data_IF_558399339389
#
_entry.id   IF_558399339389
#
_cell.length_a   1.000
_cell.length_b   1.000
_cell.length_c   1.000
_cell.angle_alpha   90.00
_cell.angle_beta   90.00
_cell.angle_gamma   90.00
#
_symmetry.space_group_name_H-M   'P 1'
#
loop_
_entity.id
_entity.type
_entity.pdbx_description
1 polymer ?
#
# COMPACT_ATOMS: atom_id res chain seq x y z
N UNK A 1 27.68 16.30 23.38
CA UNK A 1 27.08 14.95 23.29
C UNK A 1 26.97 14.41 21.73
N UNK A 2 26.94 13.43 20.80
CA UNK A 2 27.34 13.47 19.65
C UNK A 2 25.97 12.93 18.58
N UNK A 3 25.75 14.09 18.21
CA UNK A 3 24.26 13.73 17.35
C UNK A 3 23.68 11.42 16.86
N UNK A 4 22.92 11.80 17.69
CA UNK A 4 22.84 10.32 17.15
C UNK A 4 22.80 9.63 15.90
N UNK A 5 23.54 8.66 15.88
CA UNK A 5 23.66 8.49 14.38
C UNK A 5 22.17 7.34 14.17
N UNK A 6 22.38 7.78 12.32
CA UNK A 6 21.43 7.09 11.39
C UNK A 6 21.63 5.52 11.95
N UNK A 7 20.30 4.73 11.78
CA UNK A 7 20.88 3.74 12.12
C UNK A 7 20.04 2.56 10.57
N UNK A 8 20.95 3.08 9.28
CA UNK A 8 20.07 2.41 7.70
C UNK A 8 20.03 1.03 7.54
N UNK A 9 21.10 0.43 8.68
CA UNK A 9 20.30 -1.96 8.51
C UNK A 9 19.41 -1.59 9.39
N UNK A 10 18.81 -1.01 10.40
CA UNK A 10 17.13 -0.98 11.07
C UNK A 10 16.27 -1.17 10.19
N UNK A 11 16.26 0.56 9.40
CA UNK A 11 15.36 0.91 8.96
C UNK A 11 15.33 -0.05 7.44
N UNK A 12 16.46 -0.25 6.82
CA UNK A 12 16.22 -1.54 6.03
C UNK A 12 15.89 -2.71 6.15
N UNK A 13 15.95 -3.62 7.37
CA UNK A 13 15.26 -4.69 7.93
C UNK A 13 13.44 -4.50 7.84
N UNK A 14 13.17 -3.36 8.68
CA UNK A 14 12.01 -2.71 8.79
C UNK A 14 11.17 -2.62 7.47
N UNK A 15 11.67 -1.73 6.55
CA UNK A 15 10.75 -1.62 5.54
C UNK A 15 10.88 -3.01 4.39
N UNK A 16 12.39 -3.45 4.58
CA UNK A 16 12.20 -5.05 3.52
C UNK A 16 11.12 -6.14 3.98
N UNK A 17 10.72 -5.82 5.49
CA UNK A 17 9.66 -6.83 5.89
C UNK A 17 8.39 -6.60 5.72
N UNK A 18 8.32 -5.29 5.20
CA UNK A 18 6.81 -4.80 4.23
C UNK A 18 6.84 -4.87 2.92
N UNK A 19 7.81 -5.30 2.31
CA UNK A 19 7.90 -4.89 0.97
C UNK A 19 6.69 -6.09 -0.06
N UNK A 20 6.70 -7.09 1.02
CA UNK A 20 5.39 -8.09 0.32
C UNK A 20 4.09 -7.18 0.13
N UNK A 21 3.90 -6.72 1.37
CA UNK A 21 2.65 -6.17 1.77
C UNK A 21 2.28 -4.73 0.73
N UNK A 22 3.34 -3.68 0.58
CA UNK A 22 3.84 -2.54 -0.40
C UNK A 22 3.27 -3.09 -1.25
N UNK A 23 4.12 -4.16 -2.27
CA UNK A 23 4.06 -4.49 -3.77
C UNK A 23 2.84 -5.03 -3.56
N UNK A 24 2.11 -6.03 -2.84
CA UNK A 24 1.02 -6.52 -3.09
C UNK A 24 -0.63 -5.31 -3.27
N UNK A 25 -0.28 -3.62 -1.98
CA UNK A 25 -0.99 -3.03 -1.78
C UNK A 25 -0.91 -1.77 -3.26
N UNK A 26 -0.08 -1.97 -3.80
CA UNK A 26 0.67 -0.89 -5.05
C UNK A 26 -0.12 -1.54 -6.43
N UNK A 27 -0.07 -2.97 -6.19
CA UNK A 27 -0.68 -3.65 -7.14
C UNK A 27 -2.14 -3.69 -7.40
N UNK A 28 -3.02 -3.66 -6.23
CA UNK A 28 -4.83 -3.23 -5.87
C UNK A 28 -4.61 -1.69 -6.15
N UNK A 29 -4.22 -1.02 -5.95
CA UNK A 29 -3.97 0.70 -6.12
C UNK A 29 -4.14 0.98 -7.53
N UNK A 30 -3.07 -0.06 -8.36
CA UNK A 30 -2.87 0.39 -9.82
C UNK A 30 -4.25 -0.74 -10.76
N UNK A 31 -4.50 -1.12 -10.01
CA UNK A 31 -5.78 -2.16 -10.72
C UNK A 31 -6.95 -1.86 -10.45
N UNK A 32 -7.44 -1.25 -9.22
CA UNK A 32 -8.61 -0.96 -8.66
C UNK A 32 -9.41 0.31 -8.18
N UNK A 33 -8.13 1.43 -8.12
CA UNK A 33 -8.45 2.42 -7.89
C UNK A 33 -8.64 3.52 -9.28
N UNK A 34 -9.49 4.11 -9.50
CA UNK A 34 -9.59 4.70 -10.84
C UNK A 34 -10.17 5.83 -10.86
N UNK A 35 -10.70 6.49 -9.67
CA UNK A 35 -10.96 8.06 -9.10
C UNK A 35 -9.57 8.40 -8.56
N UNK A 36 -9.30 9.49 -8.60
CA UNK A 36 -8.58 10.23 -8.10
C UNK A 36 -8.13 10.52 -6.75
N UNK A 37 -9.59 10.81 -6.56
CA UNK A 37 -9.73 10.93 -4.60
C UNK A 37 -9.56 9.64 -3.75
N UNK A 38 -9.92 8.63 -4.22
CA UNK A 38 -9.66 7.06 -3.94
C UNK A 38 -8.21 6.97 -3.91
N UNK A 39 -7.98 7.07 -5.31
CA UNK A 39 -6.40 6.96 -5.08
C UNK A 39 -5.77 7.64 -4.37
N UNK A 40 -5.80 8.96 -4.10
CA UNK A 40 -4.48 9.66 -3.94
C UNK A 40 -4.48 10.42 -2.11
N UNK A 41 -6.05 9.81 -1.32
CA UNK A 41 -6.06 9.75 -0.04
C UNK A 41 -6.80 9.23 1.15
N UNK A 42 -5.87 8.83 2.18
CA UNK A 42 -7.30 8.14 3.17
C UNK A 42 -8.41 9.12 3.41
N UNK A 43 -8.59 9.61 3.36
CA UNK A 43 -10.25 10.73 4.09
C UNK A 43 -11.34 9.99 2.81
N UNK A 44 -11.11 10.18 1.56
CA UNK A 44 -12.06 9.94 0.81
C UNK A 44 -13.32 8.92 0.93
N UNK A 45 -12.65 7.62 0.44
CA UNK A 45 -13.44 6.29 0.61
C UNK A 45 -14.25 6.02 2.13
N UNK A 46 -13.77 6.57 2.95
CA UNK A 46 -14.15 6.56 4.49
C UNK A 46 -15.05 7.42 4.06
N UNK A 47 -15.02 8.78 3.63
CA UNK A 47 -15.73 10.11 3.59
C UNK A 47 -17.35 9.34 2.91
N UNK A 48 -16.65 8.63 1.86
CA UNK A 48 -17.78 8.67 0.75
C UNK A 48 -18.97 7.08 1.16
N UNK A 49 -18.11 6.39 2.06
CA UNK A 49 -18.66 5.33 2.54
C UNK A 49 -18.14 4.01 1.85
N UNK A 50 -17.24 4.38 0.76
CA UNK A 50 -17.28 3.51 -0.04
C UNK A 50 -16.12 2.05 0.73
N UNK A 51 -15.97 0.62 -0.32
CA UNK A 51 -15.53 -0.44 0.39
C UNK A 51 -14.07 -0.56 -0.26
N UNK A 52 -13.39 0.31 -1.11
CA UNK A 52 -12.30 0.26 -1.53
C UNK A 52 -11.58 1.40 -0.23
N UNK A 53 -10.47 0.89 0.39
CA UNK A 53 -10.41 1.97 1.53
C UNK A 53 -8.81 1.74 1.92
N UNK A 54 -8.53 1.75 0.89
CA UNK A 54 -6.94 1.99 0.80
C UNK A 54 -6.98 3.49 -0.23
N UNK A 55 -5.46 3.47 0.08
CA UNK A 55 -4.96 4.77 -0.88
C UNK A 55 -3.11 5.01 -0.74
N UNK A 56 -2.63 5.92 -1.77
CA UNK A 56 -1.26 6.09 -1.78
C UNK A 56 -1.24 6.90 -0.70
N UNK A 57 -1.27 7.45 -0.12
CA UNK A 57 -1.68 8.41 1.30
C UNK A 57 -1.66 7.01 2.33
N UNK A 58 -2.04 6.09 2.35
CA UNK A 58 -2.19 5.06 3.33
C UNK A 58 -0.67 3.98 2.94
N UNK A 59 -0.48 4.01 1.95
CA UNK A 59 0.78 3.30 1.74
C UNK A 59 2.06 4.22 2.04
N UNK A 60 1.64 5.41 1.77
CA UNK A 60 3.06 6.33 2.41
C UNK A 60 3.64 6.29 3.74
N UNK A 61 2.25 6.48 4.94
CA UNK A 61 2.37 6.20 5.96
C UNK A 61 3.26 5.21 6.36
N UNK A 62 3.14 4.29 6.15
CA UNK A 62 4.06 2.64 6.18
C UNK A 62 5.27 3.28 5.93
N UNK A 63 5.60 3.36 5.26
CA UNK A 63 7.18 4.57 4.96
C UNK A 63 7.51 4.99 5.83
N UNK A 64 7.01 6.00 6.12
CA UNK A 64 7.01 7.04 7.49
C UNK A 64 7.88 6.36 8.31
N UNK A 65 6.80 5.65 8.85
CA UNK A 65 6.64 5.06 10.25
C UNK A 65 7.86 4.01 10.26
N UNK A 66 7.68 3.31 9.49
CA UNK A 66 8.73 1.83 9.69
C UNK A 66 10.13 2.46 8.85
N UNK A 67 10.39 3.40 7.59
CA UNK A 67 11.43 4.08 7.35
C UNK A 67 12.04 4.85 8.53
N UNK A 68 11.33 5.18 9.05
CA UNK A 68 12.00 6.22 10.29
C UNK A 68 12.22 5.43 11.85
N UNK A 69 11.71 4.57 11.93
CA UNK A 69 11.61 3.69 13.07
C UNK A 69 12.01 4.32 14.48
N UNK A 70 10.60 5.83 15.03
CA UNK A 70 10.81 6.09 15.56
C UNK A 70 12.26 7.72 15.50
N UNK A 71 12.63 8.13 14.95
CA UNK A 71 13.41 8.96 14.47
C UNK A 71 12.65 9.97 13.38
N UNK A 72 13.30 10.98 13.04
CA UNK A 72 12.55 12.54 12.44
C UNK A 72 11.46 12.43 11.62
N UNK A 73 11.67 11.01 10.64
CA UNK A 73 10.73 10.74 9.53
C UNK A 73 9.46 10.06 10.22
N UNK A 74 9.32 9.30 11.27
CA UNK A 74 8.54 8.44 12.03
C UNK A 74 7.04 9.76 12.62
N UNK A 75 7.53 11.71 12.69
CA UNK A 75 6.47 12.18 13.12
C UNK A 75 6.41 13.60 12.33
N UNK A 76 5.30 13.66 12.10
CA UNK A 76 5.09 14.40 10.71
C UNK A 76 5.46 15.97 10.88
N UNK A 77 5.90 16.57 12.34
CA UNK A 77 6.39 18.13 12.57
C UNK A 77 7.79 18.06 12.53
N UNK A 78 8.69 16.26 12.34
CA UNK A 78 9.87 16.72 11.65
C UNK A 78 10.42 15.75 10.55
N UNK A 79 9.49 15.07 9.90
CA UNK A 79 9.62 14.50 9.30
C UNK A 79 10.42 14.87 8.02
N UNK A 80 10.31 15.90 7.62
CA UNK A 80 10.92 16.80 6.07
C UNK A 80 12.32 16.88 6.69
N UNK A 81 12.52 17.20 7.86
CA UNK A 81 14.56 17.24 8.39
C UNK A 81 14.97 16.52 8.08
N UNK A 82 14.49 14.63 7.55
CA UNK A 82 15.49 13.49 6.99
C UNK A 82 15.92 13.09 5.68
N UNK A 83 16.56 13.45 5.38
CA UNK A 83 16.65 13.17 3.71
C UNK A 83 16.22 12.54 3.35
N UNK A 84 15.61 11.31 4.11
CA UNK A 84 14.96 9.93 3.35
C UNK A 84 13.48 10.47 2.98
N UNK A 85 13.06 11.64 3.20
CA UNK A 85 11.59 11.93 3.28
C UNK A 85 11.66 12.71 1.52
N UNK A 86 12.71 12.90 0.83
CA UNK A 86 12.85 13.83 -0.30
C UNK A 86 12.64 12.30 -1.59
N UNK A 87 13.25 11.60 -1.21
CA UNK A 87 13.36 10.02 -1.95
C UNK A 87 11.95 9.41 -2.04
N UNK A 88 11.78 9.60 -0.48
CA UNK A 88 10.20 8.85 -0.68
C UNK A 88 8.99 9.68 -1.49
N UNK A 89 9.03 10.74 -1.39
CA UNK A 89 8.07 11.57 -1.87
C UNK A 89 8.31 11.57 -3.03
N UNK A 90 9.80 11.97 -3.80
CA UNK A 90 9.76 11.56 -5.24
C UNK A 90 9.15 10.04 -5.72
N UNK A 91 9.40 8.94 -4.51
CA UNK A 91 8.65 8.16 -5.40
C UNK A 91 6.94 8.01 -5.25
N UNK A 92 6.15 8.40 -4.25
CA UNK A 92 4.90 8.90 -4.37
C UNK A 92 4.71 9.71 -5.37
N UNK A 93 5.61 10.84 -5.70
CA UNK A 93 5.41 11.57 -7.51
C UNK A 93 5.15 10.50 -8.24
N UNK A 94 6.46 9.69 -9.00
CA UNK A 94 6.11 8.53 -9.59
C UNK A 94 5.13 8.02 -9.45
N UNK A 95 4.53 7.41 -8.03
CA UNK A 95 3.49 6.18 -8.19
C UNK A 95 1.58 7.24 -8.87
N UNK A 96 1.87 8.60 -8.41
CA UNK A 96 1.28 9.78 -8.88
C UNK A 96 0.94 9.79 -10.50
N UNK A 97 2.16 9.62 -11.16
CA UNK A 97 2.40 10.21 -12.31
C UNK A 97 1.98 8.99 -13.35
N UNK A 98 3.00 7.72 -12.96
CA UNK A 98 2.25 6.31 -12.96
C UNK A 98 0.78 6.19 -13.43
N UNK A 99 -0.10 6.88 -11.93
CA UNK A 99 -1.64 6.29 -11.70
C UNK A 99 -1.89 7.31 -12.95
N UNK A 100 -2.07 8.73 -13.33
CA UNK A 100 -2.63 9.68 -14.28
C UNK A 100 -1.95 9.12 -16.04
N UNK A 101 -0.56 8.35 -16.27
CA UNK A 101 -1.04 7.76 -17.52
C UNK A 101 -2.48 6.57 -17.68
N UNK A 102 -2.42 5.71 -16.45
CA UNK A 102 -3.69 5.10 -16.20
C UNK A 102 -4.84 5.43 -16.56
N UNK A 103 -5.03 6.72 -16.38
CA UNK A 103 -6.01 6.92 -15.83
C UNK A 103 -5.92 8.59 -16.15
N UNK A 104 -6.36 8.74 -17.51
CA UNK A 104 -5.92 9.87 -18.02
C UNK A 104 -7.08 11.40 -17.80
N UNK A 105 -8.25 10.90 -17.88
CA UNK A 105 -9.47 11.67 -17.75
C UNK A 105 -9.84 11.82 -15.74
N UNK A 106 -9.24 11.00 -15.53
CA UNK A 106 -8.98 11.23 -13.71
C UNK A 106 -8.67 12.37 -13.04
N UNK A 107 -9.31 13.23 -12.16
CA UNK A 107 -8.21 14.30 -11.64
C UNK A 107 -9.68 14.36 -10.47
N UNK A 108 -8.76 15.68 -9.58
CA UNK A 108 -9.43 16.05 -8.18
C UNK A 108 -10.79 16.14 -8.17
N UNK A 109 -11.80 15.78 -7.10
CA UNK A 109 -12.93 15.83 -7.06
C UNK A 109 -13.03 16.87 -5.65
N UNK A 110 -14.07 17.95 -6.01
CA UNK A 110 -13.63 19.04 -4.85
C UNK A 110 -13.84 18.46 -3.63
N UNK A 111 -13.23 18.53 -2.27
CA UNK A 111 -13.75 18.16 -1.00
C UNK A 111 -13.39 18.71 0.43
N UNK A 112 -14.12 18.40 0.77
CA UNK A 112 -14.07 19.36 2.64
C UNK A 112 -12.56 19.02 3.09
N UNK A 113 -11.74 20.14 3.68
CA UNK A 113 -10.52 19.72 4.32
C UNK A 113 -10.92 18.69 5.80
N UNK A 114 -10.57 17.60 5.61
CA UNK A 114 -10.57 16.65 6.71
C UNK A 114 -10.41 17.55 8.23
N UNK A 115 -9.30 17.74 8.43
CA UNK A 115 -8.23 19.00 9.42
C UNK A 115 -7.77 20.14 9.08
N UNK A 116 -7.35 21.38 10.04
CA UNK A 116 -6.81 22.62 9.97
C UNK A 116 -5.60 22.16 9.54
N UNK A 117 -5.21 22.97 8.21
CA UNK A 117 -3.42 23.13 8.24
C UNK A 117 -3.03 24.38 8.71
N UNK A 118 -1.93 24.75 8.13
CA UNK A 118 -1.63 26.04 8.47
C UNK A 118 -2.00 27.26 7.36
N UNK A 119 -2.24 26.81 5.95
CA UNK A 119 -2.93 27.04 5.18
C UNK A 119 -4.66 26.72 4.72
N UNK A 120 -5.38 26.16 5.39
CA UNK A 120 -6.70 25.44 5.35
C UNK A 120 -6.90 25.37 6.07
N UNK A 121 -8.48 25.87 6.64
CA UNK A 121 -9.14 25.67 7.62
C UNK A 121 -9.88 24.44 7.43
N UNK A 122 -10.73 23.38 8.55
CA UNK A 122 -10.89 22.24 8.49
C UNK A 122 -12.30 22.81 7.81
N UNK A 123 -12.90 22.05 7.12
CA UNK A 123 -14.31 22.13 6.31
C UNK A 123 -14.20 22.81 5.14
N UNK A 124 -12.81 23.58 4.76
CA UNK A 124 -12.65 24.48 3.18
C UNK A 124 -12.62 23.36 2.19
N UNK A 125 -13.65 23.23 1.52
CA UNK A 125 -13.72 22.92 0.35
C UNK A 125 -12.45 23.34 -0.32
N UNK A 126 -11.86 22.25 -0.99
CA UNK A 126 -10.51 22.08 -1.52
C UNK A 126 -10.70 21.34 -3.01
N UNK A 127 -10.07 21.94 -4.23
CA UNK A 127 -10.43 21.67 -5.74
C UNK A 127 -8.98 21.30 -6.18
N UNK A 128 -9.33 21.32 -7.78
CA UNK A 128 -7.77 21.13 -8.50
C UNK A 128 -7.39 22.84 -8.73
N UNK A 129 -8.35 23.34 -8.32
CA UNK A 129 -8.06 25.00 -8.38
C UNK A 129 -7.94 25.78 -7.33
N UNK A 130 -7.65 25.36 -6.29
CA UNK A 130 -7.45 25.76 -4.92
C UNK A 130 -6.07 26.34 -4.96
N UNK A 131 -5.44 27.10 -4.38
CA UNK A 131 -4.19 27.59 -4.20
C UNK A 131 -3.65 26.29 -3.21
N UNK A 132 -2.20 26.14 -4.02
CA UNK A 132 -0.99 24.99 -3.35
C UNK A 132 0.00 26.21 -2.91
N UNK A 133 -0.72 26.98 -1.71
CA UNK A 133 0.04 27.66 -0.54
C UNK A 133 1.39 27.00 0.26
N UNK A 134 2.49 27.31 0.58
CA UNK A 134 2.81 29.10 -0.08
C UNK A 134 3.70 28.85 -1.12
N UNK A 135 3.69 27.99 -2.20
CA UNK A 135 4.12 27.91 -3.31
C UNK A 135 3.93 28.41 -4.79
N UNK A 136 4.94 29.48 -4.88
CA UNK A 136 4.59 30.36 -5.63
C UNK A 136 4.64 29.88 -7.16
N UNK A 137 4.01 30.04 -8.56
CA UNK A 137 3.86 30.12 -9.45
C UNK A 137 4.39 30.94 -10.27
N UNK A 138 4.08 32.25 -10.02
CA UNK A 138 5.03 33.53 -11.04
C UNK A 138 5.09 34.26 -9.80
N UNK A 139 5.86 35.22 -10.12
CA UNK A 139 6.51 36.40 -9.51
C UNK A 139 5.37 37.30 -8.93
N UNK A 140 4.01 37.59 -9.39
CA UNK A 140 3.06 38.53 -9.48
C UNK A 140 2.05 38.15 -7.95
N UNK A 141 2.67 36.86 -7.56
CA UNK A 141 2.00 36.32 -6.29
C UNK A 141 0.99 35.40 -6.17
N UNK A 142 1.03 34.77 -7.81
CA UNK A 142 0.17 33.25 -8.23
C UNK A 142 0.35 32.46 -7.04
N UNK A 143 -0.53 31.73 -6.82
CA UNK A 143 0.69 30.58 -6.12
C UNK A 143 0.24 29.22 -6.99
N UNK A 144 0.87 28.11 -6.93
CA UNK A 144 0.66 27.16 -7.88
C UNK A 144 -1.04 26.39 -7.66
N UNK A 145 -1.82 25.88 -8.45
CA UNK A 145 -2.66 24.83 -8.17
C UNK A 145 -2.51 23.11 -8.52
N UNK A 146 -2.92 22.49 -8.55
CA UNK A 146 -2.68 21.69 -8.85
C UNK A 146 -3.14 20.91 -10.40
N UNK A 147 -4.09 21.61 -11.39
CA UNK A 147 -4.05 21.97 -12.36
C UNK A 147 -2.81 22.21 -13.21
N UNK A 148 -2.21 23.41 -12.68
CA UNK A 148 -0.83 23.79 -13.20
C UNK A 148 -0.10 22.72 -12.69
N UNK A 149 0.03 21.94 -11.86
CA UNK A 149 0.69 20.84 -11.36
C UNK A 149 0.71 19.53 -11.76
N UNK A 150 -0.42 19.39 -12.70
CA UNK A 150 -1.09 18.49 -13.31
C UNK A 150 0.42 17.23 -14.09
N UNK A 151 1.03 17.74 -14.66
CA UNK A 151 2.11 17.60 -15.42
C UNK A 151 3.75 17.61 -14.96
N UNK A 152 4.10 17.02 -14.81
CA UNK A 152 6.16 17.27 -14.47
C UNK A 152 6.73 17.92 -15.50
N UNK A 153 5.81 18.25 -16.26
CA UNK A 153 6.83 18.92 -18.04
C UNK A 153 7.01 20.25 -17.37
N UNK A 154 5.91 20.80 -16.05
CA UNK A 154 5.42 22.18 -15.99
C UNK A 154 6.71 22.51 -14.89
N UNK A 155 7.35 21.63 -14.44
CA UNK A 155 8.58 21.26 -13.44
C UNK A 155 10.07 21.44 -14.39
N UNK A 156 10.08 20.72 -15.62
CA UNK A 156 10.98 20.40 -16.22
C UNK A 156 11.35 19.41 -16.06
N UNK A 157 11.30 17.97 -15.24
CA UNK A 157 11.25 16.60 -15.04
C UNK A 157 10.29 15.49 -15.53
N UNK A 158 11.00 14.67 -15.79
CA UNK A 158 9.89 13.28 -16.09
C UNK A 158 10.84 12.11 -15.33
N UNK A 159 10.17 10.87 -15.19
CA UNK A 159 10.23 9.47 -14.89
C UNK A 159 10.91 8.27 -15.95
N UNK A 160 11.57 7.96 -16.02
CA UNK A 160 11.96 7.26 -17.55
C UNK A 160 10.74 6.08 -17.68
N UNK A 161 9.83 5.87 -17.32
CA UNK A 161 8.51 4.83 -17.34
C UNK A 161 7.53 5.93 -17.42
N UNK A 162 7.95 6.63 -17.17
CA UNK A 162 6.32 7.77 -17.58
C UNK A 162 6.36 8.63 -18.78
N UNK A 163 7.76 8.56 -19.02
CA UNK A 163 7.61 9.74 -20.52
C UNK A 163 8.72 8.58 -21.74
N UNK A 164 7.88 8.31 -22.91
CA UNK A 164 8.37 7.98 -24.18
C UNK A 164 7.96 9.22 -25.36
N UNK A 165 8.65 10.16 -25.92
CA UNK A 165 8.20 10.74 -27.10
C UNK A 165 8.24 10.28 -27.92
N UNK A 166 8.60 8.88 -28.43
CA UNK A 166 8.12 8.05 -29.25
C UNK A 166 7.15 7.30 -29.36
N UNK A 167 6.32 7.26 -28.65
CA UNK A 167 4.99 6.14 -28.07
C UNK A 167 4.19 7.08 -28.03
N UNK A 168 2.80 6.41 -28.53
CA UNK A 168 1.65 7.15 -28.03
C UNK A 168 1.00 6.73 -26.66
N UNK A 169 0.60 7.43 -25.88
CA UNK A 169 -0.41 7.43 -24.83
C UNK A 169 -0.64 5.72 -24.65
N UNK A 170 -1.55 5.70 -25.33
CA UNK A 170 -1.96 4.21 -25.39
C UNK A 170 -1.19 2.96 -25.29
N UNK A 171 0.54 2.90 -25.90
CA UNK A 171 1.21 2.19 -26.01
C UNK A 171 2.24 2.08 -24.79
N UNK A 172 2.33 3.53 -24.09
CA UNK A 172 2.74 3.38 -22.78
C UNK A 172 2.47 3.27 -22.04
N UNK A 173 1.10 3.51 -21.95
CA UNK A 173 -0.29 2.90 -20.68
C UNK A 173 -0.22 1.22 -20.82
N UNK A 174 0.22 0.63 -21.87
CA UNK A 174 0.51 -0.79 -22.16
C UNK A 174 1.54 -1.14 -21.64
N UNK A 175 2.75 -0.74 -21.98
CA UNK A 175 4.24 -0.53 -20.82
C UNK A 175 4.15 -0.66 -20.23
N UNK A 176 3.33 0.19 -19.60
CA UNK A 176 3.19 0.25 -17.45
C UNK A 176 2.70 -0.63 -16.81
N UNK A 177 1.59 -1.27 -17.68
CA UNK A 177 1.24 -2.23 -17.13
C UNK A 177 1.62 -3.65 -17.37
N UNK A 178 2.67 -3.78 -18.25
CA UNK A 178 3.37 -4.84 -18.11
C UNK A 178 4.57 -4.64 -17.17
N UNK A 179 4.93 -3.43 -16.59
CA UNK A 179 6.23 -3.07 -15.60
C UNK A 179 5.16 -3.19 -14.58
N UNK A 180 4.28 -3.01 -14.19
CA UNK A 180 3.35 -3.17 -13.02
C UNK A 180 2.66 -4.54 -12.58
N UNK A 181 2.85 -5.02 -13.82
CA UNK A 181 2.67 -6.90 -13.41
C UNK A 181 4.05 -7.02 -13.41
N UNK A 182 5.16 -7.02 -13.83
CA UNK A 182 6.57 -7.57 -13.36
C UNK A 182 6.72 -6.93 -11.78
N UNK A 183 6.38 -5.67 -11.46
CA UNK A 183 7.37 -4.91 -9.98
C UNK A 183 6.59 -4.94 -9.00
N UNK A 184 5.45 -5.33 -8.83
CA UNK A 184 3.93 -5.26 -8.00
C UNK A 184 3.74 -6.75 -7.61
N UNK A 185 2.95 -7.64 -9.10
CA UNK A 185 2.64 -8.95 -8.68
C UNK A 185 2.83 -10.10 -8.08
N UNK A 186 4.47 -10.41 -7.92
CA UNK A 186 5.12 -10.90 -7.47
C UNK A 186 4.64 -11.45 -5.68
N UNK A 187 4.08 -10.70 -4.86
CA UNK A 187 3.06 -10.97 -3.88
C UNK A 187 1.91 -11.14 -3.59
N UNK A 188 1.29 -11.66 -5.06
CA UNK A 188 0.00 -12.00 -5.86
C UNK A 188 -0.34 -13.11 -6.33
N UNK A 189 -1.59 -12.98 -5.99
CA UNK A 189 -2.02 -14.51 -6.89
C UNK A 189 -1.38 -14.71 -8.66
N UNK A 190 -1.48 -13.38 -9.20
CA UNK A 190 -0.61 -13.39 -9.75
C UNK A 190 0.86 -13.72 -10.02
N UNK A 191 1.48 -13.37 -9.33
CA UNK A 191 2.98 -14.15 -9.22
C UNK A 191 3.13 -15.16 -8.72
N UNK A 192 1.79 -16.00 -8.69
CA UNK A 192 1.90 -17.65 -8.17
C UNK A 192 2.10 -18.12 -9.45
N UNK A 193 0.67 -17.42 -10.49
CA UNK A 193 0.75 -17.92 -12.07
C UNK A 193 1.84 -18.13 -12.71
N UNK A 194 2.41 -16.54 -12.46
CA UNK A 194 3.20 -16.03 -13.57
C UNK A 194 4.75 -17.30 -12.99
N UNK A 195 5.03 -17.56 -12.28
CA UNK A 195 6.27 -18.71 -11.96
C UNK A 195 6.07 -20.03 -12.29
N UNK A 196 4.45 -20.28 -12.44
CA UNK A 196 3.99 -21.60 -12.65
C UNK A 196 4.21 -21.60 -14.13
N UNK A 197 3.81 -20.60 -14.77
CA UNK A 197 4.08 -20.78 -16.42
C UNK A 197 5.32 -20.81 -16.84
N UNK A 198 6.33 -20.19 -16.31
CA UNK A 198 7.78 -20.02 -16.30
C UNK A 198 8.48 -21.35 -16.37
N UNK A 199 8.38 -22.34 -15.06
CA UNK A 199 8.45 -23.17 -14.97
C UNK A 199 7.90 -24.45 -16.28
N UNK A 200 7.15 -24.47 -16.82
CA UNK A 200 6.35 -24.88 -17.89
C UNK A 200 7.12 -24.92 -18.86
N UNK A 201 7.68 -23.29 -19.21
CA UNK A 201 8.15 -23.38 -20.06
C UNK A 201 10.06 -23.18 -20.47
N UNK A 202 10.49 -23.90 -19.25
CA UNK A 202 12.16 -24.45 -19.15
C UNK A 202 11.62 -26.07 -19.77
N UNK A 203 11.95 -26.09 -20.72
CA UNK A 203 12.63 -27.97 -20.68
C UNK A 203 14.37 -27.80 -21.20
N UNK A 204 15.16 -28.80 -20.46
CA UNK A 204 16.64 -28.58 -20.34
C UNK A 204 16.88 -28.54 -21.82
N UNK A 205 17.28 -26.86 -22.08
CA UNK A 205 17.65 -27.16 -23.32
C UNK A 205 19.62 -26.27 -22.98
N UNK A 206 20.64 -27.32 -22.85
CA UNK A 206 21.91 -26.89 -22.87
C UNK A 206 22.20 -26.10 -24.17
N UNK A 207 22.43 -24.64 -23.49
CA UNK A 207 23.08 -23.67 -24.07
C UNK A 207 23.49 -22.44 -23.97
N UNK A 208 24.33 -22.25 -23.09
CA UNK A 208 25.36 -21.30 -22.52
C UNK A 208 25.71 -19.96 -23.36
N UNK A 209 24.14 -19.00 -23.45
CA UNK A 209 24.95 -17.78 -23.75
C UNK A 209 24.50 -16.72 -22.57
N UNK A 210 25.43 -16.17 -21.82
CA UNK A 210 25.22 -15.29 -20.40
C UNK A 210 24.71 -14.06 -21.20
N UNK A 211 23.90 -13.50 -21.26
CA UNK A 211 23.72 -12.07 -21.12
C UNK A 211 23.85 -11.95 -19.61
N UNK A 212 25.08 -11.13 -19.25
CA UNK A 212 25.40 -10.79 -17.94
C UNK A 212 24.91 -9.11 -17.60
N UNK A 213 24.02 -8.37 -17.10
CA UNK A 213 23.87 -6.95 -16.63
C UNK A 213 24.99 -6.75 -15.94
N UNK A 214 25.72 -6.09 -16.18
CA UNK A 214 26.93 -5.05 -15.49
C UNK A 214 26.41 -4.59 -13.87
N UNK A 215 26.38 -5.18 -13.01
CA UNK A 215 25.88 -5.08 -11.75
C UNK A 215 26.83 -5.58 -10.44
N UNK A 216 27.66 -4.26 -10.19
CA UNK A 216 28.40 -4.77 -9.05
C UNK A 216 27.78 -4.67 -7.62
N UNK A 217 28.64 -5.40 -7.28
CA UNK A 217 28.63 -5.72 -5.49
C UNK A 217 27.49 -6.55 -5.28
N UNK A 218 27.92 -8.02 -4.88
CA UNK A 218 27.18 -9.41 -4.21
C UNK A 218 25.62 -8.98 -3.75
N UNK A 219 24.65 -9.41 -4.15
CA UNK A 219 23.43 -9.50 -4.13
C UNK A 219 22.97 -10.93 -4.11
N UNK A 220 23.33 -12.26 -3.79
CA UNK A 220 22.46 -13.27 -3.94
C UNK A 220 21.24 -13.48 -3.25
N UNK A 221 21.67 -12.49 -1.93
CA UNK A 221 20.27 -12.77 -1.09
C UNK A 221 19.05 -12.57 -2.00
N UNK A 222 18.60 -11.28 -2.64
CA UNK A 222 17.53 -10.70 -2.87
C UNK A 222 17.21 -11.43 -3.55
N UNK A 223 17.53 -12.38 -4.78
CA UNK A 223 16.85 -13.22 -5.52
C UNK A 223 15.67 -14.08 -4.65
N UNK A 224 15.93 -14.58 -2.76
CA UNK A 224 15.38 -15.66 -2.40
C UNK A 224 14.65 -15.11 -1.12
N UNK A 225 14.47 -13.77 -0.99
CA UNK A 225 13.82 -12.67 -0.13
C UNK A 225 12.36 -13.03 -0.04
N UNK A 226 11.85 -13.88 1.44
CA UNK A 226 10.67 -14.19 1.12
C UNK A 226 9.87 -13.28 2.40
N UNK A 227 9.51 -12.06 2.39
CA UNK A 227 9.23 -11.42 3.72
C UNK A 227 8.22 -11.87 4.62
N UNK A 228 8.75 -12.19 5.67
CA UNK A 228 7.95 -12.48 7.25
C UNK A 228 6.24 -12.80 6.75
N UNK A 229 6.30 -14.08 6.18
CA UNK A 229 5.45 -15.27 7.14
C UNK A 229 6.37 -16.46 7.16
N UNK A 230 6.91 -16.99 7.99
CA UNK A 230 7.83 -18.28 8.17
C UNK A 230 6.62 -19.03 8.56
N UNK A 231 5.73 -19.66 8.00
CA UNK A 231 5.62 -20.95 7.80
C UNK A 231 6.32 -21.21 6.63
N UNK A 232 6.22 -22.74 7.19
CA UNK A 232 7.41 -23.69 6.21
C UNK A 232 7.02 -23.49 4.67
N UNK A 233 6.43 -22.85 4.34
CA UNK A 233 5.41 -22.53 3.28
C UNK A 233 5.96 -23.18 2.07
N UNK A 234 5.61 -23.97 1.41
CA UNK A 234 5.46 -24.59 -0.19
C UNK A 234 4.76 -23.76 -0.91
N UNK A 235 4.91 -23.66 -1.77
CA UNK A 235 3.91 -22.59 -3.19
C UNK A 235 2.71 -23.46 -2.84
N UNK A 236 1.40 -22.95 -2.95
CA UNK A 236 0.05 -23.59 -3.08
C UNK A 236 0.02 -24.15 -4.55
N UNK A 237 -0.38 -24.85 -4.74
CA UNK A 237 -1.22 -25.66 -5.98
C UNK A 237 -1.90 -24.20 -6.94
N UNK A 238 -1.44 -23.85 -8.18
CA UNK A 238 -2.29 -22.73 -8.93
C UNK A 238 -4.00 -23.54 -9.04
N UNK A 239 -4.05 -24.13 -9.34
CA UNK A 239 -5.74 -24.89 -8.87
C UNK A 239 -6.64 -24.68 -7.75
N UNK A 240 -5.55 -24.73 -6.31
CA UNK A 240 -6.20 -24.09 -5.23
C UNK A 240 -6.36 -22.62 -4.71
N UNK A 241 -5.88 -22.18 -5.75
CA UNK A 241 -6.36 -20.85 -5.78
C UNK A 241 -7.46 -20.02 -6.74
N UNK A 242 -7.13 -20.33 -8.26
CA UNK A 242 -7.64 -19.97 -8.82
C UNK A 242 -8.83 -21.45 -9.34
N UNK A 243 -9.99 -20.66 -9.67
CA UNK A 243 -10.75 -21.19 -10.44
C UNK A 243 -11.10 -20.63 -11.57
N UNK A 244 -10.52 -21.84 -12.55
CA UNK A 244 -10.36 -21.00 -14.12
C UNK A 244 -9.28 -19.50 -13.91
N UNK A 245 -9.83 -18.47 -14.96
CA UNK A 245 -8.83 -17.65 -14.55
C UNK A 245 -9.15 -16.77 -13.17
N UNK A 246 -9.95 -17.28 -12.47
CA UNK A 246 -10.47 -15.95 -11.38
C UNK A 246 -10.01 -16.87 -10.06
N UNK A 247 -9.42 -15.37 -9.13
CA UNK A 247 -9.51 -16.19 -7.75
C UNK A 247 -10.04 -15.02 -6.97
N UNK A 248 -10.11 -15.20 -5.06
CA UNK A 248 -10.58 -14.59 -4.77
C UNK A 248 -9.45 -13.63 -3.63
N UNK A 249 -9.48 -12.23 -3.70
CA UNK A 249 -9.02 -11.32 -3.21
C UNK A 249 -9.35 -11.30 -1.49
N UNK A 250 -8.62 -11.48 -0.41
CA UNK A 250 -8.94 -10.56 0.70
C UNK A 250 -8.26 -9.48 1.50
N UNK A 251 -9.12 -8.44 1.68
CA UNK A 251 -8.39 -7.45 2.70
C UNK A 251 -9.41 -7.35 3.61
N UNK A 252 -8.62 -6.70 4.87
CA UNK A 252 -8.88 -6.11 5.92
C UNK A 252 -8.74 -4.38 6.36
N UNK A 253 -9.94 -3.88 5.88
CA UNK A 253 -10.34 -2.60 6.29
C UNK A 253 -10.33 -2.05 7.55
N UNK A 254 -9.58 -0.75 7.49
CA UNK A 254 -9.80 0.37 8.74
C UNK A 254 -10.60 1.12 8.62
N UNK A 255 -11.09 2.01 9.37
CA UNK A 255 -11.52 3.16 9.22
C UNK A 255 -11.80 3.64 10.53
N UNK A 256 -11.99 5.11 11.02
CA UNK A 256 -11.35 6.04 12.37
C UNK A 256 -11.11 7.15 11.74
N UNK A 257 -10.93 8.03 13.22
CA UNK A 257 -11.44 9.17 13.07
C UNK A 257 -9.74 10.23 12.68
N UNK A 258 -9.36 10.83 12.23
CA UNK A 258 -7.97 11.00 11.97
C UNK A 258 -7.83 11.92 12.69
N UNK A 259 -8.45 11.84 14.01
CA UNK A 259 -7.39 12.75 15.36
C UNK A 259 -7.56 11.61 16.52
N UNK A 260 -8.48 9.94 15.75
CA UNK A 260 -8.29 8.84 16.95
C UNK A 260 -8.01 9.13 17.96
N UNK A 261 -5.93 9.23 17.86
CA UNK A 261 -5.42 9.16 19.21
C UNK A 261 -4.18 9.97 19.09
N UNK A 262 -3.74 10.39 19.82
CA UNK A 262 -2.28 11.56 19.99
C UNK A 262 -1.14 10.62 19.39
N UNK A 263 -0.59 11.49 18.27
CA UNK A 263 0.62 11.08 17.43
C UNK A 263 0.23 9.60 16.56
N UNK A 264 1.18 9.20 15.78
CA UNK A 264 1.16 7.71 14.95
C UNK A 264 0.94 6.42 15.80
N UNK A 265 0.11 5.88 15.48
CA UNK A 265 0.07 3.91 16.04
C UNK A 265 -0.30 3.50 14.81
N UNK A 266 -0.46 2.19 15.26
CA UNK A 266 -0.50 1.07 14.20
C UNK A 266 -2.21 0.35 14.87
N UNK A 267 -2.26 -0.80 13.53
CA UNK A 267 -3.36 -1.50 13.69
C UNK A 267 -2.91 -2.31 13.64
N UNK A 268 -2.24 -3.71 14.20
CA UNK A 268 -2.02 -4.66 13.56
C UNK A 268 -3.13 -6.39 13.36
N UNK A 269 -2.67 -7.13 11.99
CA UNK A 269 -3.64 -7.89 11.86
C UNK A 269 -3.45 -9.47 12.08
N UNK A 270 -3.18 -10.53 12.90
CA UNK A 270 -2.42 -10.99 13.44
C UNK A 270 -3.66 -12.33 13.34
N UNK A 271 -2.91 -13.59 12.28
CA UNK A 271 -3.34 -14.99 12.42
C UNK A 271 -3.01 -16.39 13.23
N UNK A 272 -4.08 -16.02 14.18
CA UNK A 272 -3.77 -16.40 15.42
C UNK A 272 -3.22 -15.37 17.27
N UNK A 273 -3.27 -15.48 17.98
CA UNK A 273 -3.51 -14.42 19.18
C UNK A 273 -2.00 -13.36 18.80
N UNK A 274 -2.31 -12.30 19.12
CA UNK A 274 -0.92 -11.62 19.17
C UNK A 274 -0.09 -11.87 20.17
N UNK A 275 1.25 -11.76 20.09
CA UNK A 275 2.09 -12.45 21.50
C UNK A 275 2.14 -11.12 22.80
N UNK A 276 2.30 -12.47 23.70
CA UNK A 276 1.90 -11.10 24.94
C UNK A 276 3.15 -10.34 25.11
N UNK A 277 4.12 -10.10 24.54
CA UNK A 277 5.40 -9.50 24.55
C UNK A 277 5.19 -7.91 23.22
N UNK A 278 4.39 -6.95 23.75
CA UNK A 278 3.84 -5.88 22.78
C UNK A 278 4.87 -5.64 22.15
N UNK A 279 6.06 -5.24 22.50
CA UNK A 279 7.49 -4.78 21.53
C UNK A 279 8.05 -5.66 20.52
N UNK A 280 7.14 -6.59 20.51
CA UNK A 280 7.88 -7.90 19.37
C UNK A 280 6.68 -7.76 18.34
N UNK A 281 5.32 -7.24 18.31
CA UNK A 281 4.56 -7.15 17.43
C UNK A 281 4.48 -7.14 15.98
N UNK A 282 5.45 -6.33 15.79
CA UNK A 282 6.32 -5.65 14.42
C UNK A 282 6.64 -6.87 13.69
N UNK A 283 7.41 -7.44 14.36
CA UNK A 283 8.65 -8.77 13.81
C UNK A 283 7.61 -10.25 14.33
N UNK A 284 6.31 -10.26 14.93
CA UNK A 284 6.06 -11.58 15.24
C UNK A 284 5.60 -12.72 13.80
N UNK A 285 5.81 -13.64 14.01
CA UNK A 285 5.84 -14.32 12.67
C UNK A 285 4.09 -14.54 12.10
N UNK A 286 3.50 -14.66 13.39
CA UNK A 286 1.72 -14.51 12.89
C UNK A 286 1.18 -13.29 12.16
N UNK A 287 1.73 -12.18 12.09
CA UNK A 287 1.45 -11.10 11.95
C UNK A 287 1.50 -11.34 10.30
N UNK A 288 0.09 -10.49 10.04
CA UNK A 288 -0.18 -10.38 8.12
C UNK A 288 0.27 -9.09 7.96
N UNK A 289 -0.02 -8.26 8.33
CA UNK A 289 -0.12 -6.64 8.38
C UNK A 289 -0.25 -5.64 9.05
N UNK A 290 -0.36 -4.39 8.62
CA UNK A 290 -0.55 -3.20 9.86
C UNK A 290 -1.16 -2.11 8.87
N UNK A 291 -2.02 -1.56 8.99
CA UNK A 291 -2.41 -0.43 9.35
C UNK A 291 -1.84 0.86 10.01
N UNK A 292 -0.77 1.61 9.60
CA UNK A 292 -0.12 2.46 9.95
C UNK A 292 -0.95 4.22 9.42
N UNK A 293 -0.88 4.54 10.68
CA UNK A 293 -1.44 5.89 10.84
C UNK A 293 -0.65 6.88 11.30
N UNK A 294 -0.27 7.33 10.30
CA UNK A 294 0.14 8.68 10.51
C UNK A 294 0.00 9.93 11.03
N UNK A 295 0.09 10.42 12.07
CA UNK A 295 -1.01 11.56 12.45
C UNK A 295 0.36 12.21 13.49
N UNK A 296 -0.55 13.53 13.43
CA UNK A 296 -0.09 14.52 14.54
C UNK A 296 -0.98 14.25 15.67
N UNK A 297 -0.72 14.90 16.67
CA UNK A 297 -1.64 14.89 18.28
C UNK A 297 -2.65 15.70 17.55
N UNK A 298 -3.29 15.44 18.43
CA UNK A 298 -5.23 15.77 18.31
C UNK A 298 -4.97 17.36 18.61
N UNK A 299 -4.87 18.37 17.52
CA UNK A 299 -5.18 19.84 17.88
C UNK A 299 -6.57 20.50 16.74
N UNK A 300 -7.41 20.32 16.26
CA UNK A 300 -8.34 20.70 15.60
C UNK A 300 -9.56 20.08 16.03
N UNK A 301 -9.51 19.20 16.66
CA UNK A 301 -10.90 17.87 17.30
C UNK A 301 -11.71 17.80 15.85
N UNK A 302 -11.23 17.17 15.08
CA UNK A 302 -11.20 16.38 13.49
C UNK A 302 -11.87 15.03 14.00
N UNK A 303 -13.16 15.55 13.64
CA UNK A 303 -13.83 13.74 14.00
C UNK A 303 -14.36 13.45 11.83
N UNK A 304 -13.30 13.96 11.45
CA UNK A 304 -13.31 13.10 9.90
C UNK A 304 -12.54 11.87 10.12
N UNK A 305 -13.19 11.17 8.89
CA UNK A 305 -12.80 10.00 9.16
C UNK A 305 -11.49 9.91 8.03
N UNK A 306 -10.85 8.31 8.20
CA UNK A 306 -9.69 8.61 7.19
C UNK A 306 -9.59 6.49 7.27
N UNK A 307 -9.37 5.88 6.50
CA UNK A 307 -9.05 4.58 5.87
C UNK A 307 -7.88 3.57 5.73
N UNK A 308 -7.70 2.65 5.75
CA UNK A 308 -6.30 2.02 5.21
C UNK A 308 -7.24 0.43 5.27
N UNK A 309 -5.77 -0.41 4.29
CA UNK A 309 -5.94 -1.90 3.83
C UNK A 309 -4.98 -2.40 4.11
N UNK A 310 -5.19 -3.75 4.78
CA UNK A 310 -4.33 -4.97 4.79
C UNK A 310 -4.79 -6.18 4.04
N UNK A 311 -3.73 -5.98 3.03
CA UNK A 311 -4.24 -7.70 1.82
C UNK A 311 -3.74 -8.28 2.73
N UNK A 312 -4.41 -9.17 2.97
CA UNK A 312 -4.52 -11.06 3.51
C UNK A 312 -4.39 -12.40 2.89
N UNK A 313 -4.75 -11.53 1.46
CA UNK A 313 -4.26 -12.68 -0.07
C UNK A 313 -3.12 -13.76 0.60
N UNK A 314 -2.27 -13.29 0.40
CA UNK A 314 -0.77 -13.66 0.32
C UNK A 314 -0.83 -14.48 1.45
N UNK A 315 -1.06 -14.35 2.49
CA UNK A 315 -0.82 -15.16 3.72
C UNK A 315 -1.91 -16.20 3.97
N UNK A 316 -3.28 -16.05 3.75
CA UNK A 316 -4.23 -16.95 3.08
C UNK A 316 -3.82 -18.24 1.84
N UNK A 317 -2.54 -17.86 1.15
CA UNK A 317 -2.36 -18.69 0.02
C UNK A 317 -1.25 -19.57 0.93
N UNK A 318 -0.49 -19.10 1.95
CA UNK A 318 0.93 -19.83 2.38
C UNK A 318 -0.13 -20.77 4.19
N UNK A 319 -1.26 -20.33 3.98
CA UNK A 319 -2.07 -21.47 4.80
C UNK A 319 -2.75 -22.30 4.26
N UNK A 320 -3.22 -21.87 3.02
CA UNK A 320 -3.36 -23.61 1.40
C UNK A 320 -2.87 -23.71 1.09
N UNK A 321 -1.59 -23.37 1.23
CA UNK A 321 -0.28 -24.39 1.05
C UNK A 321 0.28 -25.76 2.45
N UNK A 322 -0.11 -25.15 3.39
CA UNK A 322 0.27 -25.55 4.42
C UNK A 322 -0.83 -26.81 4.84
N UNK A 323 -1.74 -26.50 3.97
CA UNK A 323 -3.22 -27.73 4.36
C UNK A 323 -3.90 -26.91 5.25
N UNK A 324 -4.07 -25.58 5.57
CA UNK A 324 -4.58 -25.29 6.75
C UNK A 324 -5.98 -24.91 6.32
N UNK A 325 -6.29 -23.97 5.32
CA UNK A 325 -7.59 -23.39 4.40
C UNK A 325 -7.16 -24.64 3.22
N UNK A 326 -8.46 -24.65 2.46
CA UNK A 326 -8.59 -25.58 1.40
C UNK A 326 -8.39 -25.12 0.38
N UNK A 327 -9.16 -23.50 0.21
CA UNK A 327 -8.68 -22.56 -1.32
C UNK A 327 -8.77 -21.10 -0.48
N UNK A 328 -9.16 -20.59 -1.27
CA UNK A 328 -9.47 -19.06 -1.18
C UNK A 328 -10.44 -18.64 -1.09
N UNK A 329 -11.55 -19.75 -1.58
CA UNK A 329 -13.41 -19.50 -1.53
C UNK A 329 -13.66 -18.94 -0.16
N UNK A 330 -14.80 -18.13 -0.25
CA UNK A 330 -15.41 -17.41 0.67
C UNK A 330 -16.26 -18.53 1.94
N UNK A 331 -16.21 -19.76 1.72
CA UNK A 331 -16.58 -20.92 2.19
C UNK A 331 -15.86 -21.35 3.18
N UNK A 332 -14.52 -21.18 2.36
CA UNK A 332 -13.44 -21.89 3.46
C UNK A 332 -12.52 -20.47 4.25
N UNK A 333 -12.49 -19.41 3.76
CA UNK A 333 -11.08 -18.73 4.21
C UNK A 333 -12.67 -18.11 5.19
N UNK A 334 -13.77 -17.06 4.78
CA UNK A 334 -14.75 -16.55 5.67
C UNK A 334 -14.81 -17.34 7.77
N UNK A 335 -14.88 -18.65 7.43
CA UNK A 335 -14.46 -19.38 8.88
C UNK A 335 -13.59 -18.89 9.42
N UNK A 336 -12.69 -19.95 9.05
CA UNK A 336 -11.35 -19.84 9.23
C UNK A 336 -11.08 -17.97 9.81
N UNK A 337 -10.97 -17.10 8.95
CA UNK A 337 -11.04 -15.61 9.53
C UNK A 337 -11.79 -15.10 10.96
N UNK A 338 -12.84 -15.72 10.47
CA UNK A 338 -13.74 -15.17 11.79
C UNK A 338 -13.29 -16.15 13.13
N UNK A 339 -12.36 -17.26 12.99
CA UNK A 339 -12.21 -17.81 14.04
C UNK A 339 -10.67 -17.53 14.32
N UNK A 340 -9.63 -16.86 13.63
CA UNK A 340 -8.24 -17.06 13.41
C UNK A 340 -7.68 -15.25 13.53
N UNK A 341 -8.57 -14.69 12.87
CA UNK A 341 -7.99 -13.12 12.39
C UNK A 341 -7.99 -12.28 14.12
N UNK A 342 -7.15 -11.86 14.26
CA UNK A 342 -7.14 -11.11 15.63
C UNK A 342 -6.18 -9.72 15.39
N UNK A 343 -6.98 -8.62 15.66
CA UNK A 343 -6.38 -7.24 15.55
C UNK A 343 -5.35 -6.65 17.16
N UNK A 344 -4.26 -6.31 17.22
CA UNK A 344 -4.35 -5.26 18.16
C UNK A 344 -4.06 -3.88 17.53
N UNK A 345 -4.27 -3.11 18.41
CA UNK A 345 -3.37 -1.06 18.46
C UNK A 345 -2.47 -1.07 19.34
N UNK A 346 -1.47 -0.64 18.66
CA UNK A 346 -0.17 -0.57 18.85
C UNK A 346 0.30 1.28 19.18
N UNK A 347 0.56 1.98 20.15
CA UNK A 347 1.08 3.16 20.15
C UNK A 347 2.50 3.45 19.32
N UNK A 348 3.22 4.81 19.32
CA UNK A 348 4.73 4.40 18.78
C UNK A 348 5.73 4.29 19.78
N UNK A 349 5.23 4.26 21.26
CA UNK A 349 6.06 3.73 22.08
C UNK A 349 6.28 1.74 22.78
N UNK A 350 5.50 1.83 21.45
CA UNK A 350 4.97 0.17 21.37
C UNK A 350 4.37 -0.41 22.77
N UNK A 351 3.93 0.72 23.11
CA UNK A 351 2.39 -0.23 23.88
C UNK A 351 1.31 -0.43 23.19
N UNK A 352 0.40 -1.44 24.06
CA UNK A 352 -1.21 -1.67 23.83
C UNK A 352 -1.73 -0.42 24.04
N UNK A 353 -2.71 -0.32 22.93
CA UNK A 353 -4.22 0.92 23.30
C UNK A 353 -5.38 0.03 23.25
N UNK A 354 -5.93 -0.05 24.00
CA UNK A 354 -7.25 -0.70 23.91
C UNK A 354 -8.24 -0.24 22.86
N UNK A 355 -8.98 -1.23 22.02
CA UNK A 355 -9.54 -0.45 20.92
C UNK A 355 -10.89 0.45 21.09
N UNK A 356 -11.16 0.24 22.02
CA UNK A 356 -12.36 0.90 22.57
C UNK A 356 -11.90 2.80 22.68
N UNK A 357 -10.79 2.84 23.58
CA UNK A 357 -9.79 4.21 22.82
C UNK A 357 -9.78 5.06 21.63
N UNK A 358 -9.62 4.05 20.84
CA UNK A 358 -9.17 4.62 19.50
C UNK A 358 -11.06 5.16 18.87
N UNK A 359 -10.84 6.85 18.53
CA UNK A 359 -12.00 6.96 18.37
C UNK A 359 -12.88 6.53 17.18
N UNK A 360 -14.11 6.32 16.77
CA UNK A 360 -14.55 5.81 15.64
C UNK A 360 -13.88 4.39 15.04
N UNK A 361 -13.08 3.92 15.54
CA UNK A 361 -12.56 2.41 15.08
C UNK A 361 -13.67 1.47 14.40
N UNK A 362 -13.39 1.09 13.18
CA UNK A 362 -14.20 0.35 13.07
C UNK A 362 -13.18 -0.58 11.86
N UNK A 363 -13.63 -2.05 11.96
CA UNK A 363 -12.74 -2.91 11.36
C UNK A 363 -13.41 -4.10 10.43
N UNK A 364 -13.06 -4.34 9.38
CA UNK A 364 -14.19 -4.93 8.35
C UNK A 364 -13.29 -6.04 7.54
N UNK A 365 -13.63 -7.32 7.36
CA UNK A 365 -12.80 -8.30 5.76
C UNK A 365 -14.14 -7.67 4.98
N UNK A 366 -13.54 -7.24 4.17
CA UNK A 366 -14.10 -7.78 2.71
C UNK A 366 -13.35 -9.15 1.82
N UNK A 367 -14.28 -9.32 0.31
CA UNK A 367 -13.04 -9.89 -0.56
C UNK A 367 -13.92 -9.54 -1.81
N UNK A 368 -12.98 -9.67 -2.70
CA UNK A 368 -13.44 -9.51 -4.03
C UNK A 368 -12.82 -10.74 -4.91
N UNK A 369 -13.97 -11.56 -6.20
CA UNK A 369 -13.31 -11.39 -7.42
C UNK A 369 -12.74 -11.23 -8.09
N UNK A 370 -11.62 -11.23 -8.49
CA UNK A 370 -10.85 -10.62 -9.84
C UNK A 370 -10.40 -11.82 -10.64
N UNK A 371 -10.68 -11.54 -11.66
CA UNK A 371 -10.07 -11.98 -12.86
C UNK A 371 -8.44 -11.78 -13.48
N UNK A 372 -7.66 -12.91 -13.45
CA UNK A 372 -6.24 -12.43 -13.69
C UNK A 372 -6.11 -12.10 -15.50
N UNK A 373 -5.55 -11.06 -15.78
CA UNK A 373 -5.03 -10.88 -17.27
C UNK A 373 -4.80 -11.97 -17.66
N UNK A 374 -5.23 -11.66 -19.18
CA UNK A 374 -5.22 -13.18 -20.14
C UNK A 374 -3.79 -12.78 -20.58
N UNK A 375 -3.24 -10.93 -20.93
CA UNK A 375 -2.22 -10.60 -21.76
C UNK A 375 -1.50 -9.86 -20.83
N UNK A 376 -0.33 -9.84 -20.94
CA UNK A 376 0.80 -9.11 -19.49
C UNK A 376 0.58 -7.65 -20.03
N UNK A 377 -0.27 -6.92 -21.19
CA UNK A 377 -0.50 -4.97 -20.86
C UNK A 377 -1.40 -5.23 -20.40
N UNK A 378 -2.35 -6.03 -19.72
CA UNK A 378 -3.65 -5.76 -19.04
C UNK A 378 -2.87 -6.35 -17.84
N UNK A 379 -3.95 -4.72 -16.96
CA UNK A 379 -4.33 -5.81 -15.51
C UNK A 379 -5.46 -6.44 -15.28
N UNK A 380 -5.58 -6.84 -13.85
CA UNK A 380 -6.58 -7.65 -13.42
C UNK A 380 -8.04 -6.66 -13.23
N UNK A 381 -8.92 -7.63 -13.62
CA UNK A 381 -9.97 -7.07 -13.09
C UNK A 381 -11.09 -6.82 -11.94
N UNK A 382 -11.54 -6.36 -11.48
CA UNK A 382 -11.88 -6.50 -9.80
C UNK A 382 -13.45 -6.73 -10.22
N UNK A 383 -13.99 -7.57 -9.75
CA UNK A 383 -15.87 -7.58 -9.62
C UNK A 383 -15.72 -6.10 -7.51
N UNK A 384 -16.77 -5.71 -7.56
CA UNK A 384 -17.24 -5.02 -5.95
C UNK A 384 -17.13 -5.53 -4.95
N UNK A 385 -16.59 -5.27 -4.23
CA UNK A 385 -16.14 -5.52 -3.28
C UNK A 385 -17.65 -6.13 -2.42
N UNK A 386 -17.46 -7.43 -1.41
CA UNK A 386 -18.19 -8.15 -0.82
C UNK A 386 -17.94 -8.02 0.61
N UNK A 387 -18.91 -7.69 1.69
CA UNK A 387 -19.03 -7.77 2.84
C UNK A 387 -19.06 -9.25 3.16
N UNK A 388 -17.89 -9.39 4.52
CA UNK A 388 -17.71 -10.88 4.79
C UNK A 388 -18.18 -10.94 6.30
N UNK A 389 -17.44 -9.63 7.13
CA UNK A 389 -17.43 -9.92 8.85
C UNK A 389 -16.78 -8.82 9.27
N UNK A 390 -17.07 -8.55 10.67
CA UNK A 390 -17.20 -7.00 11.18
C UNK A 390 -15.99 -7.94 12.09
N UNK A 391 -14.72 -6.92 12.31
CA UNK A 391 -13.81 -8.27 13.32
C UNK A 391 -13.78 -6.60 14.73
N UNK A 392 -14.22 -5.51 14.41
CA UNK A 392 -14.28 -4.07 15.42
C UNK A 392 -16.10 -3.10 15.13
N UNK A 393 -16.41 -2.53 15.61
CA UNK A 393 -17.12 -1.32 15.16
C UNK A 393 -16.91 -0.30 16.26
#
# INVERSE_FOLDING_TARGET
MSNPPSNNQEANAALLRKLSEIQQRLYIIFSNYHDFNAFSNKAWAASQGLSQLDSIEAIHDVIHIYGGSKGHLTYVPLSSFDPLFLLHHTMTDRLVAIWQILNPDAWITPMAAGETSFTSLKGTIQSSDSPLTPFFALENGTFWTSDMARSTDAFGYAYADTFAPSMSNQDLAQELKRKINTWYASSSPLGLLLSSSAKSASKPSQSHQQFRPVMDGDNKEMATFRPNIRYDAKTPAVSQIFQGNRYTEWLANVCLNVEALDGSFFIHFFLGKPPTAEMEWQQAQNLVGSVAIFAMNRMTGSESKISGTVPLTSALMTLVAAGRVKNLSPQHVGPFLAKHLHFAVQSSNDSRIEPELVDGLSISVVSSEVEAPEEESKLPVWSPHVWRLALWK
#
